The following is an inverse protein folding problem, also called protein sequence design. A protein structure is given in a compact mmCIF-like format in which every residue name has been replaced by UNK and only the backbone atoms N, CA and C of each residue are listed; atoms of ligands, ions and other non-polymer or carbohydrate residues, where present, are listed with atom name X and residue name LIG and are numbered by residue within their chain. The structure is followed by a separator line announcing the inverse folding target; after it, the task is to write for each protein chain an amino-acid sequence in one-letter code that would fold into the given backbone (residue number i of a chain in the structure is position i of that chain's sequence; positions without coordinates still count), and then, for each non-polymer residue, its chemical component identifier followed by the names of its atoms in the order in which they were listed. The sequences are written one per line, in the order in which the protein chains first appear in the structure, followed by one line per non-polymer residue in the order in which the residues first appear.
data_IF_735302533331
#
_entry.id   IF_735302533331
#
_cell.length_a   1.000
_cell.length_b   1.000
_cell.length_c   1.000
_cell.angle_alpha   90.00
_cell.angle_beta   90.00
_cell.angle_gamma   90.00
#
_symmetry.space_group_name_H-M   'P 1'
#
loop_
_entity.id
_entity.type
_entity.pdbx_description
1 polymer ?
#
# COMPACT_ATOMS: atom_id res chain seq x y z
N UNK A 1 -8.45 -0.10 -3.57
CA UNK A 1 -7.04 -0.17 -3.18
C UNK A 1 -6.76 0.62 -4.80
N UNK A 2 -5.69 2.06 -4.62
CA UNK A 2 -5.39 1.93 -5.67
C UNK A 2 -4.20 0.84 -6.69
N UNK A 3 -4.05 1.56 -7.92
CA UNK A 3 -3.18 0.54 -8.93
C UNK A 3 -2.44 -0.19 -8.41
N UNK A 4 -2.28 -1.58 -7.84
CA UNK A 4 -0.92 -2.10 -7.63
C UNK A 4 -0.20 -2.92 -8.82
N UNK A 5 0.76 -3.05 -9.40
CA UNK A 5 1.25 -3.25 -10.52
C UNK A 5 1.64 -4.43 -10.14
N UNK A 6 1.44 -5.82 -10.63
CA UNK A 6 1.45 -7.15 -10.78
C UNK A 6 2.73 -7.57 -11.18
N UNK A 7 3.09 -6.88 -12.11
CA UNK A 7 4.85 -6.93 -12.58
C UNK A 7 5.47 -6.56 -11.15
N UNK A 8 5.62 -5.47 -10.65
CA UNK A 8 6.77 -5.56 -9.14
C UNK A 8 6.36 -6.49 -8.23
N UNK A 9 4.83 -6.86 -8.29
CA UNK A 9 4.37 -7.59 -7.41
C UNK A 9 5.03 -9.06 -6.58
N UNK A 10 5.92 -9.42 -8.46
CA UNK A 10 6.39 -10.94 -7.99
C UNK A 10 7.03 -11.06 -7.28
N UNK A 11 7.39 -11.87 -6.46
CA UNK A 11 8.24 -12.58 -5.30
C UNK A 11 8.56 -11.84 -4.40
N UNK A 12 7.41 -10.81 -3.90
CA UNK A 12 7.45 -10.05 -3.18
C UNK A 12 6.99 -11.02 -1.75
N UNK A 13 7.82 -11.37 -0.63
CA UNK A 13 7.42 -11.51 0.56
C UNK A 13 6.09 -10.24 1.46
N UNK A 14 5.17 -11.30 1.91
CA UNK A 14 3.89 -10.40 2.23
C UNK A 14 3.84 -10.99 3.48
N UNK A 15 2.89 -10.14 4.27
CA UNK A 15 2.36 -10.91 5.80
C UNK A 15 0.73 -10.89 5.03
N UNK A 16 0.19 -11.54 5.42
CA UNK A 16 -1.48 -11.74 5.62
C UNK A 16 -1.82 -11.38 6.89
N UNK A 17 -2.49 -10.30 7.33
CA UNK A 17 -3.06 -10.24 8.82
C UNK A 17 -4.46 -10.56 8.83
N UNK A 18 -4.52 -11.79 9.48
CA UNK A 18 -5.47 -12.81 10.04
C UNK A 18 -5.91 -12.76 11.63
N UNK A 19 -7.10 -13.33 11.96
CA UNK A 19 -7.54 -13.03 13.06
C UNK A 19 -6.74 -14.01 13.79
N UNK A 20 -5.80 -14.90 13.92
CA UNK A 20 -5.57 -15.74 14.55
C UNK A 20 -3.39 -15.34 14.29
N UNK A 21 -3.77 -14.03 14.11
CA UNK A 21 -2.03 -13.52 13.58
C UNK A 21 -1.56 -13.76 12.49
N UNK A 22 -0.56 -12.73 12.03
CA UNK A 22 0.11 -12.89 10.64
C UNK A 22 0.62 -14.00 10.13
N UNK A 23 0.42 -14.47 9.08
CA UNK A 23 1.16 -15.48 8.31
C UNK A 23 2.14 -14.49 7.09
N UNK A 24 3.21 -15.14 7.02
CA UNK A 24 4.15 -15.28 5.94
C UNK A 24 3.97 -15.48 5.11
N UNK A 25 4.18 -14.85 3.58
CA UNK A 25 3.59 -15.83 2.45
C UNK A 25 4.55 -15.07 1.00
N UNK A 26 4.18 -15.61 0.29
CA UNK A 26 5.98 -14.76 -1.10
C UNK A 26 4.37 -15.17 -2.41
N UNK A 27 4.45 -13.92 -2.99
CA UNK A 27 3.25 -13.52 -4.26
C UNK A 27 4.13 -14.61 -5.02
N UNK A 28 3.64 -15.56 -5.69
CA UNK A 28 3.73 -16.42 -7.09
C UNK A 28 2.93 -16.33 -8.12
N UNK A 29 3.07 -16.36 -9.46
CA UNK A 29 2.94 -16.40 -10.64
C UNK A 29 2.67 -17.55 -11.61
N UNK A 30 2.17 -18.41 -12.45
CA UNK A 30 2.12 -19.29 -13.05
C UNK A 30 3.29 -19.21 -13.59
N UNK A 31 4.38 -20.10 -14.08
CA UNK A 31 5.60 -20.02 -14.88
C UNK A 31 4.92 -20.16 -16.06
N UNK A 32 6.04 -19.03 -16.80
CA UNK A 32 6.14 -18.76 -18.14
C UNK A 32 5.45 -20.08 -19.40
N UNK A 33 6.00 -21.34 -18.81
CA UNK A 33 4.91 -22.35 -19.96
C UNK A 33 3.75 -22.60 -19.85
N UNK A 34 3.34 -22.24 -18.94
CA UNK A 34 1.67 -22.56 -18.67
C UNK A 34 1.25 -21.45 -18.51
N UNK A 35 1.57 -19.83 -19.04
CA UNK A 35 0.86 -18.72 -19.50
C UNK A 35 0.53 -18.85 -21.00
N UNK A 36 0.54 -19.67 -21.40
CA UNK A 36 0.51 -20.21 -22.81
C UNK A 36 -0.72 -18.98 -23.51
N UNK A 37 -0.35 -17.51 -23.98
CA UNK A 37 -1.18 -17.43 -24.89
C UNK A 37 -0.25 -16.94 -26.34
N UNK A 38 -0.11 -18.02 -27.57
CA UNK A 38 0.53 -17.70 -28.39
C UNK A 38 0.16 -16.04 -28.82
N UNK A 39 1.81 -15.48 -29.08
CA UNK A 39 2.01 -14.51 -29.72
C UNK A 39 2.15 -13.04 -28.56
N UNK A 40 2.14 -13.05 -27.38
CA UNK A 40 2.22 -11.83 -26.80
C UNK A 40 2.35 -12.33 -25.41
N UNK A 41 3.15 -11.42 -24.57
CA UNK A 41 3.59 -11.48 -24.02
C UNK A 41 2.96 -10.53 -22.42
N UNK A 42 1.66 -10.22 -22.42
CA UNK A 42 0.61 -9.79 -21.52
C UNK A 42 1.17 -9.90 -20.44
N UNK A 43 1.41 -8.70 -19.89
CA UNK A 43 1.64 -8.23 -18.27
C UNK A 43 0.85 -9.54 -17.68
N UNK A 44 0.67 -10.18 -16.15
CA UNK A 44 -0.18 -10.71 -15.44
C UNK A 44 -1.01 -9.70 -14.83
N UNK A 45 -2.37 -9.74 -14.91
CA UNK A 45 -3.34 -9.32 -13.87
C UNK A 45 -3.08 -9.56 -12.63
N UNK A 46 -3.52 -8.46 -11.45
CA UNK A 46 -3.33 -8.94 -10.22
C UNK A 46 -4.29 -10.38 -9.58
N UNK A 47 -4.97 -10.51 -10.28
CA UNK A 47 -5.94 -11.57 -10.11
C UNK A 47 -5.59 -12.83 -10.92
N UNK A 48 -4.43 -12.76 -11.65
CA UNK A 48 -3.18 -14.39 -11.74
C UNK A 48 -2.29 -14.52 -10.91
N UNK A 49 -2.08 -13.80 -10.30
CA UNK A 49 -1.25 -13.85 -8.55
C UNK A 49 -1.84 -14.76 -7.22
N UNK A 50 -0.92 -15.62 -7.14
CA UNK A 50 -1.52 -15.95 -5.40
C UNK A 50 0.05 -16.10 -4.42
N UNK A 51 -0.50 -16.61 -3.54
CA UNK A 51 0.49 -15.96 -2.58
C UNK A 51 0.75 -17.54 -1.68
N UNK A 52 1.67 -18.13 -1.97
CA UNK A 52 2.16 -19.14 -1.52
C UNK A 52 2.13 -19.27 0.37
N UNK A 53 1.67 -19.63 0.74
CA UNK A 53 1.63 -19.67 2.54
C UNK A 53 2.83 -20.93 3.17
N UNK A 54 3.19 -21.61 2.00
CA UNK A 54 3.73 -22.96 2.70
C UNK A 54 2.48 -24.19 2.75
N UNK A 55 1.26 -24.00 2.41
CA UNK A 55 0.21 -25.03 2.36
C UNK A 55 0.53 -26.19 1.72
N UNK A 56 0.14 -27.17 1.23
CA UNK A 56 0.14 -28.53 0.29
C UNK A 56 -1.54 -28.57 -0.04
N UNK A 57 -2.00 -27.92 0.72
CA UNK A 57 -3.51 -28.24 0.28
C UNK A 57 -4.82 -26.82 0.87
N UNK A 58 -6.13 -26.94 -0.06
CA UNK A 58 -7.07 -26.20 0.45
C UNK A 58 -7.50 -26.12 2.02
N UNK A 59 -6.89 -27.38 2.06
CA UNK A 59 -8.07 -27.52 3.67
C UNK A 59 -6.77 -27.05 4.87
N UNK A 60 -5.56 -27.50 4.75
CA UNK A 60 -4.37 -26.72 5.53
C UNK A 60 -4.51 -24.99 4.89
N UNK A 61 -4.51 -24.52 3.87
CA UNK A 61 -4.36 -23.13 4.05
C UNK A 61 -5.56 -22.25 4.59
N UNK A 62 -6.83 -23.20 4.62
CA UNK A 62 -8.52 -22.74 5.18
C UNK A 62 -8.01 -22.48 6.54
N UNK A 63 -7.59 -23.11 7.13
CA UNK A 63 -6.99 -23.23 8.32
C UNK A 63 -6.00 -22.05 9.00
N UNK A 64 -5.51 -21.06 8.27
CA UNK A 64 -4.61 -20.55 8.41
C UNK A 64 -4.83 -19.06 8.18
N UNK A 65 -5.75 -19.14 6.89
CA UNK A 65 -6.07 -17.51 6.24
C UNK A 65 -7.52 -17.64 5.98
N UNK A 66 -8.28 -16.70 5.61
CA UNK A 66 -9.30 -16.31 5.09
C UNK A 66 -9.60 -15.73 3.96
N UNK A 67 -10.14 -15.70 2.80
CA UNK A 67 -10.50 -14.84 1.96
C UNK A 67 -11.35 -13.67 2.93
N UNK A 68 -10.91 -12.39 2.03
CA UNK A 68 -10.74 -11.28 2.77
C UNK A 68 -9.65 -10.32 3.96
N UNK A 69 -8.65 -11.73 4.29
CA UNK A 69 -7.77 -11.40 4.83
C UNK A 69 -6.89 -10.20 4.21
N UNK A 70 -6.62 -8.94 5.21
CA UNK A 70 -5.86 -7.90 4.27
C UNK A 70 -4.50 -8.25 3.99
N UNK A 71 -3.57 -8.13 3.12
CA UNK A 71 -2.47 -8.45 2.77
C UNK A 71 -1.17 -7.36 3.10
N UNK A 72 -0.34 -6.94 2.91
CA UNK A 72 0.82 -6.40 2.74
C UNK A 72 2.20 -6.58 2.63
N UNK A 73 2.76 -6.37 1.39
CA UNK A 73 4.28 -6.72 1.28
C UNK A 73 5.22 -6.01 2.47
N UNK A 74 5.98 -6.75 2.70
CA UNK A 74 7.11 -6.98 3.15
C UNK A 74 8.24 -5.84 3.61
N UNK A 75 8.22 -4.58 2.92
CA UNK A 75 8.95 -3.47 2.94
C UNK A 75 9.11 -2.58 4.15
N UNK A 76 9.92 -2.79 4.82
CA UNK A 76 10.52 -2.53 5.82
C UNK A 76 11.29 -0.81 5.67
N UNK A 77 10.82 0.07 6.55
CA UNK A 77 12.08 1.50 6.21
C UNK A 77 13.39 0.60 6.21
N UNK A 78 14.32 2.11 5.33
CA UNK A 78 15.72 1.56 4.85
C UNK A 78 16.33 2.82 4.20
N UNK A 79 17.44 2.91 5.02
CA UNK A 79 18.18 3.89 4.01
C UNK A 79 18.84 3.51 3.39
N UNK A 80 18.64 3.78 2.07
CA UNK A 80 19.28 3.16 0.57
C UNK A 80 20.78 4.25 0.46
N UNK A 81 20.71 5.24 0.58
CA UNK A 81 22.27 6.33 0.52
C UNK A 81 21.92 7.91 1.36
N UNK A 82 23.27 7.83 2.07
CA UNK A 82 22.79 9.46 2.72
C UNK A 82 21.61 9.32 3.33
N UNK A 83 20.64 10.44 2.63
CA UNK A 83 19.45 11.01 3.61
C UNK A 83 18.07 10.37 2.51
N UNK A 84 18.57 9.51 1.43
CA UNK A 84 17.84 8.78 0.72
C UNK A 84 16.90 7.28 1.35
N UNK A 85 15.54 7.03 2.33
CA UNK A 85 14.97 6.55 2.44
C UNK A 85 13.99 5.99 1.72
N UNK A 86 13.69 4.45 1.76
CA UNK A 86 12.41 4.08 1.23
C UNK A 86 11.54 3.30 2.27
N UNK A 87 10.32 3.19 1.86
CA UNK A 87 9.68 2.31 2.94
C UNK A 87 8.34 1.96 2.24
N UNK A 88 7.32 1.00 2.34
CA UNK A 88 5.93 1.10 1.71
C UNK A 88 5.34 2.13 2.88
N UNK A 89 4.31 2.66 2.02
CA UNK A 89 2.95 3.94 2.36
C UNK A 89 3.96 5.31 2.35
N UNK A 90 4.83 5.56 1.96
CA UNK A 90 5.49 6.53 1.55
C UNK A 90 4.84 7.67 1.07
N UNK A 91 3.63 6.94 0.11
CA UNK A 91 2.86 7.37 -0.64
C UNK A 91 1.63 7.08 -0.21
N UNK A 92 1.22 8.02 1.09
CA UNK A 92 1.40 8.86 1.32
C UNK A 92 1.43 9.70 2.71
N UNK A 93 1.98 8.84 3.18
CA UNK A 93 2.32 9.52 5.07
C UNK A 93 3.31 10.67 4.58
N UNK A 94 4.46 10.56 3.99
CA UNK A 94 5.29 11.74 4.02
C UNK A 94 4.58 12.76 3.79
N UNK A 95 3.65 13.05 3.17
CA UNK A 95 2.44 14.29 2.87
C UNK A 95 1.98 14.53 3.53
N UNK A 96 1.29 13.83 4.26
CA UNK A 96 0.97 13.64 5.53
C UNK A 96 1.14 14.78 7.26
N UNK A 97 2.75 13.99 7.09
CA UNK A 97 3.53 14.35 7.89
C UNK A 97 4.21 15.84 7.88
N UNK A 98 4.56 16.39 6.45
CA UNK A 98 4.85 17.12 6.33
C UNK A 98 3.75 18.33 6.45
N UNK A 99 2.71 18.06 5.82
CA UNK A 99 1.44 19.35 6.12
C UNK A 99 1.48 18.99 7.95
N UNK A 100 1.65 18.52 8.64
CA UNK A 100 1.35 18.73 9.93
C UNK A 100 2.79 19.59 10.95
N UNK A 101 3.97 19.02 9.68
CA UNK A 101 5.28 19.57 10.09
C UNK A 101 4.95 20.84 9.96
N UNK A 102 4.82 21.58 9.05
CA UNK A 102 4.42 22.55 8.48
C UNK A 102 3.76 23.39 9.26
N UNK A 103 2.47 23.14 9.65
CA UNK A 103 1.35 23.58 10.84
C UNK A 103 2.65 23.80 12.05
N UNK A 104 3.15 22.94 12.84
CA UNK A 104 3.77 23.02 14.03
C UNK A 104 5.06 24.42 13.72
N UNK A 105 5.93 24.30 12.72
CA UNK A 105 6.78 25.52 12.67
C UNK A 105 5.89 26.64 12.20
N UNK A 106 4.90 27.04 11.51
CA UNK A 106 3.92 28.07 11.46
C UNK A 106 3.68 28.53 12.52
N UNK A 107 2.85 27.95 13.81
CA UNK A 107 2.62 28.02 14.67
C UNK A 107 3.60 29.23 15.61
N UNK A 108 5.20 29.01 15.74
CA UNK A 108 6.35 29.82 16.11
C UNK A 108 5.94 30.79 15.60
N UNK A 109 5.41 31.00 14.19
CA UNK A 109 6.05 32.61 13.11
C UNK A 109 4.73 33.35 13.91
N UNK A 110 5.37 34.88 14.65
CA UNK A 110 4.59 35.79 14.81
C UNK A 110 3.97 36.82 13.57
N UNK A 111 3.97 36.39 12.81
CA UNK A 111 4.18 36.87 11.67
C UNK A 111 2.75 36.17 10.36
N UNK A 112 1.90 35.32 10.76
CA UNK A 112 0.77 35.06 10.00
C UNK A 112 -0.13 35.92 10.27
N UNK A 113 -0.72 36.44 8.75
CA UNK A 113 -1.48 37.28 8.46
C UNK A 113 -2.72 36.26 7.87
N UNK A 114 -2.48 34.87 8.00
CA UNK A 114 -3.93 34.32 7.54
C UNK A 114 -4.03 32.94 8.33
N UNK A 115 -5.67 32.66 8.39
CA UNK A 115 -5.66 31.36 8.83
C UNK A 115 -5.16 30.36 8.14
N UNK A 116 -4.15 28.94 9.06
CA UNK A 116 -3.67 28.16 8.06
C UNK A 116 -4.24 26.74 8.88
N UNK A 117 -5.30 26.20 8.03
CA UNK A 117 -5.96 24.61 8.21
C UNK A 117 -4.94 23.22 7.82
N UNK A 118 -4.35 22.55 8.59
CA UNK A 118 -3.67 21.58 8.31
C UNK A 118 -4.72 20.48 8.23
N UNK A 119 -5.33 19.55 7.29
CA UNK A 119 -6.11 19.03 6.97
C UNK A 119 -5.26 17.38 6.81
N UNK A 120 -5.98 16.48 7.99
CA UNK A 120 -5.52 14.90 7.27
C UNK A 120 -6.80 14.32 6.91
N UNK A 121 -7.29 13.89 5.95
CA UNK A 121 -8.47 13.65 4.89
C UNK A 121 -8.75 12.02 4.70
N UNK A 122 -9.08 11.18 4.43
CA UNK A 122 -9.23 10.00 3.91
C UNK A 122 -10.14 9.56 2.33
N UNK A 123 -10.04 8.48 2.01
CA UNK A 123 -10.69 8.39 0.60
C UNK A 123 -10.02 9.26 -0.66
N UNK A 124 -8.42 9.49 -0.26
CA UNK A 124 -7.71 9.61 -1.75
C UNK A 124 -8.00 8.82 -2.83
N UNK A 125 -7.58 7.79 -2.00
CA UNK A 125 -7.46 6.62 -3.66
C UNK A 125 -8.62 6.53 -4.62
N UNK A 126 -9.83 6.65 -3.89
CA UNK A 126 -11.12 6.31 -4.47
C UNK A 126 -11.79 7.50 -4.85
N UNK A 127 -10.78 8.93 -5.48
CA UNK A 127 -10.92 9.83 -6.48
C UNK A 127 -11.50 11.13 -5.27
N UNK A 128 -10.26 11.31 -4.07
CA UNK A 128 -10.32 12.61 -3.07
C UNK A 128 -11.62 12.81 -2.26
N UNK A 129 -12.62 11.75 -2.05
CA UNK A 129 -13.81 12.62 -1.52
C UNK A 129 -13.31 13.36 -0.44
N UNK A 130 -12.69 12.97 0.80
CA UNK A 130 -12.17 13.34 1.76
C UNK A 130 -11.61 15.11 1.47
N UNK A 131 -10.84 15.24 0.64
CA UNK A 131 -10.22 16.43 0.44
C UNK A 131 -11.53 17.46 -0.08
N UNK A 132 -12.53 17.03 -1.13
CA UNK A 132 -13.49 17.57 -1.23
C UNK A 132 -14.61 18.29 -0.30
N UNK A 133 -14.87 17.02 0.51
CA UNK A 133 -15.79 17.48 1.66
C UNK A 133 -15.11 18.58 2.52
N UNK A 134 -13.90 18.19 3.02
CA UNK A 134 -13.40 19.20 3.45
C UNK A 134 -13.10 20.70 3.12
N UNK A 135 -12.92 20.90 1.85
CA UNK A 135 -12.83 21.83 0.69
C UNK A 135 -14.28 22.87 0.65
N UNK A 136 -15.08 22.03 0.79
CA UNK A 136 -16.71 22.61 0.82
C UNK A 136 -17.05 23.24 2.38
N UNK A 137 -16.46 22.11 3.29
CA UNK A 137 -16.83 23.18 4.72
C UNK A 137 -15.90 23.84 5.21
N UNK A 138 -14.49 24.12 4.90
CA UNK A 138 -13.76 25.33 4.81
C UNK A 138 -14.02 26.60 4.00
N UNK A 139 -14.59 27.44 4.93
CA UNK A 139 -15.28 28.54 4.23
C UNK A 139 -14.19 29.61 4.93
#
# INVERSE_FOLDING_TARGET
MGGVDAIVSKAQRVTVHTHKGPVIGVIGNPPPHMQRVEGETKAPKITDLFIDIGCNSRKSAEKRVRIGDPITVNQNFEILHKDIAVARAFDNRIGTWAVAEALRLLTSSKKLNAEICAVSNTMEEVGLFGARQIAYSLK
#
